data_IF_070678413535
#
_entry.id   IF_070678413535
#
_cell.length_a   1.000
_cell.length_b   1.000
_cell.length_c   1.000
_cell.angle_alpha   90.00
_cell.angle_beta   90.00
_cell.angle_gamma   90.00
#
_symmetry.space_group_name_H-M   'P 1'
#
loop_
_entity.id
_entity.type
_entity.pdbx_description
1 polymer ?
#
# COMPACT_ATOMS: atom_id res chain seq x y z
N UNK A 1 -15.34 4.62 10.19
CA UNK A 1 -16.12 5.28 11.54
C UNK A 1 -15.92 6.83 11.28
N UNK A 2 -15.15 7.51 11.56
CA UNK A 2 -15.30 8.93 11.62
C UNK A 2 -15.62 9.42 10.56
N UNK A 3 -14.97 9.28 8.93
CA UNK A 3 -15.97 10.16 7.95
C UNK A 3 -17.42 9.85 8.02
N UNK A 4 -17.62 7.93 7.93
CA UNK A 4 -18.97 8.16 7.93
C UNK A 4 -20.02 9.04 9.13
N UNK A 5 -19.50 8.94 10.33
CA UNK A 5 -20.12 10.14 11.41
C UNK A 5 -20.42 11.54 11.21
N UNK A 6 -19.27 11.83 10.34
CA UNK A 6 -19.35 12.95 10.07
C UNK A 6 -20.41 13.30 9.08
N UNK A 7 -20.24 12.60 8.03
CA UNK A 7 -21.06 12.83 7.14
C UNK A 7 -22.64 12.05 7.02
N UNK A 8 -22.53 11.22 8.10
CA UNK A 8 -23.78 10.38 8.50
C UNK A 8 -24.04 9.72 7.20
N UNK A 9 -23.49 9.22 6.44
CA UNK A 9 -23.50 8.11 5.08
C UNK A 9 -22.02 7.28 5.06
N UNK A 10 -22.52 6.12 4.76
CA UNK A 10 -21.68 4.69 4.38
C UNK A 10 -20.73 5.08 3.62
N UNK A 11 -19.41 5.14 3.47
CA UNK A 11 -18.71 5.21 1.88
C UNK A 11 -18.70 4.52 0.61
N UNK A 12 -19.14 4.91 0.01
CA UNK A 12 -19.66 4.18 -1.55
C UNK A 12 -18.51 3.66 -1.80
N UNK A 13 -17.79 2.52 -2.07
CA UNK A 13 -16.76 1.83 -2.03
C UNK A 13 -17.06 -0.29 -2.32
N UNK A 14 -16.31 -0.34 -3.60
CA UNK A 14 -16.90 -1.93 -3.71
C UNK A 14 -15.33 -2.75 -3.22
N UNK A 15 -14.38 -2.40 -2.45
CA UNK A 15 -13.52 -2.71 -1.17
C UNK A 15 -12.73 -1.72 -0.32
N UNK A 16 -12.47 -2.15 0.67
CA UNK A 16 -12.13 -1.71 1.38
C UNK A 16 -10.74 -2.54 2.18
N UNK A 17 -9.48 -1.57 2.31
CA UNK A 17 -8.19 -2.31 2.82
C UNK A 17 -6.97 -1.76 2.86
N UNK A 18 -6.11 -2.57 2.60
CA UNK A 18 -4.77 -1.45 2.96
C UNK A 18 -3.90 -1.55 1.93
N UNK A 19 -3.27 -0.57 1.60
CA UNK A 19 -2.98 -0.70 0.53
C UNK A 19 -1.90 -1.69 -0.44
N UNK A 20 -1.13 -2.45 1.06
CA UNK A 20 -0.11 -3.13 0.46
C UNK A 20 -1.12 -4.61 0.14
N UNK A 21 -1.79 -4.62 0.46
CA UNK A 21 -3.01 -6.19 -0.38
C UNK A 21 -3.09 -5.76 -1.95
N UNK A 22 -3.78 -4.13 -2.35
CA UNK A 22 -3.86 -4.09 -3.65
C UNK A 22 -2.49 -4.21 -4.36
N UNK A 23 -1.50 -3.52 -3.91
CA UNK A 23 0.10 -3.87 -4.51
C UNK A 23 0.64 -5.02 -4.54
N UNK A 24 0.11 -5.85 -3.83
CA UNK A 24 0.45 -7.59 -4.14
C UNK A 24 -0.46 -8.24 -4.88
N UNK A 25 -1.55 -7.52 -5.35
CA UNK A 25 -2.39 -8.21 -6.48
C UNK A 25 -1.73 -7.10 -7.39
N UNK A 26 -2.12 -6.51 -7.69
CA UNK A 26 -1.24 -5.50 -9.05
C UNK A 26 0.05 -6.02 -9.40
N UNK A 27 1.06 -6.93 -8.79
CA UNK A 27 2.24 -7.02 -9.16
C UNK A 27 2.59 -8.46 -9.25
N UNK A 28 1.32 -9.17 -8.86
CA UNK A 28 1.07 -11.01 -9.01
C UNK A 28 1.82 -10.74 -10.49
N UNK A 29 1.51 -10.31 -11.81
CA UNK A 29 1.89 -10.67 -12.63
C UNK A 29 3.38 -10.76 -13.54
N UNK A 30 3.73 -10.08 -12.88
CA UNK A 30 5.23 -9.82 -12.95
C UNK A 30 6.50 -10.03 -11.93
N UNK A 31 5.96 -10.63 -10.98
CA UNK A 31 6.48 -10.79 -9.87
C UNK A 31 6.29 -12.36 -8.90
N UNK A 32 7.21 -13.26 -9.82
CA UNK A 32 7.09 -14.74 -9.30
C UNK A 32 7.13 -15.10 -7.94
N UNK A 33 8.04 -14.49 -7.55
CA UNK A 33 9.27 -14.79 -5.99
C UNK A 33 8.40 -14.51 -5.03
N UNK A 34 7.07 -13.35 -5.08
CA UNK A 34 6.50 -13.30 -3.56
C UNK A 34 5.02 -14.33 -3.76
N UNK A 35 4.77 -15.08 -2.42
CA UNK A 35 3.56 -15.61 -2.26
C UNK A 35 3.13 -14.44 -1.26
N UNK A 36 1.41 -14.34 -1.01
CA UNK A 36 0.83 -13.95 -0.30
C UNK A 36 -0.74 -14.64 0.18
N UNK A 37 -1.06 -14.36 1.39
CA UNK A 37 -2.31 -14.80 1.73
C UNK A 37 -3.41 -13.66 2.39
N UNK A 38 -4.38 -13.34 2.21
CA UNK A 38 -5.12 -12.63 2.58
C UNK A 38 -6.33 -13.62 3.03
N UNK A 39 -7.17 -12.22 3.83
CA UNK A 39 -8.40 -12.89 4.71
C UNK A 39 -9.29 -11.55 3.75
N UNK A 40 -10.70 -12.04 3.35
CA UNK A 40 -11.50 -11.16 2.88
C UNK A 40 -12.82 -11.63 3.57
N UNK A 41 -13.82 -10.92 3.80
CA UNK A 41 -15.28 -10.90 3.90
C UNK A 41 -16.46 -9.92 3.39
N UNK A 42 -17.62 -10.59 2.91
CA UNK A 42 -18.33 -9.46 2.28
C UNK A 42 -19.08 -8.82 3.59
N UNK A 43 -19.33 -7.66 3.53
CA UNK A 43 -20.24 -6.69 4.68
C UNK A 43 -20.93 -5.47 3.85
N UNK A 44 -22.31 -5.24 3.70
CA UNK A 44 -23.10 -4.33 3.22
C UNK A 44 -22.40 -3.75 2.08
N UNK A 45 -22.12 -4.80 1.09
CA UNK A 45 -21.83 -4.88 -0.49
C UNK A 45 -20.57 -4.20 -0.85
N UNK A 46 -19.48 -4.21 0.69
CA UNK A 46 -18.63 -4.34 0.53
C UNK A 46 -17.51 -5.18 0.62
N UNK A 47 -16.43 -5.36 0.00
CA UNK A 47 -15.47 -6.33 0.16
C UNK A 47 -14.51 -5.20 1.00
N UNK A 48 -14.23 -6.42 2.37
CA UNK A 48 -13.06 -6.06 3.14
C UNK A 48 -11.99 -7.09 3.08
N UNK A 49 -10.40 -6.66 3.29
CA UNK A 49 -9.46 -7.55 2.69
C UNK A 49 -8.33 -7.07 3.59
N UNK A 50 -7.85 -7.99 4.08
CA UNK A 50 -6.69 -7.82 5.04
C UNK A 50 -5.67 -8.97 4.76
N UNK A 51 -4.32 -8.59 5.36
CA UNK A 51 -3.17 -9.96 5.38
C UNK A 51 -3.26 -10.75 6.91
N UNK A 52 -3.11 -11.89 6.20
CA UNK A 52 -3.10 -13.08 6.77
C UNK A 52 -2.10 -13.10 7.44
N UNK A 53 -2.80 -12.83 8.95
CA UNK A 53 -1.43 -12.70 10.13
C UNK A 53 -0.60 -14.00 10.69
N UNK A 54 -1.05 -14.86 10.32
CA UNK A 54 -0.19 -16.58 10.65
C UNK A 54 0.29 -16.76 9.45
N UNK A 55 0.16 -16.36 8.17
CA UNK A 55 1.22 -16.27 7.22
C UNK A 55 2.15 -15.44 6.91
N UNK A 56 2.06 -14.20 7.34
CA UNK A 56 2.87 -13.15 7.50
C UNK A 56 4.03 -13.75 8.45
N UNK A 57 3.78 -14.11 9.37
CA UNK A 57 4.55 -14.82 10.65
C UNK A 57 5.24 -15.24 10.42
N UNK A 58 4.98 -16.72 9.81
CA UNK A 58 5.37 -17.65 9.35
C UNK A 58 6.66 -17.69 8.09
N UNK A 59 6.01 -16.25 7.01
CA UNK A 59 6.83 -15.84 6.18
C UNK A 59 7.73 -14.90 6.62
N UNK A 60 7.68 -14.05 7.35
CA UNK A 60 9.08 -13.69 8.63
C UNK A 60 10.04 -14.43 9.57
N UNK A 61 9.20 -15.35 9.70
CA UNK A 61 9.94 -16.25 10.72
C UNK A 61 11.05 -17.34 9.33
N UNK A 62 10.56 -17.15 8.37
CA UNK A 62 11.40 -18.22 7.54
C UNK A 62 12.16 -17.08 6.61
N UNK A 63 12.20 -16.10 6.71
CA UNK A 63 13.18 -15.13 5.93
C UNK A 63 14.24 -14.73 7.20
N UNK A 64 13.73 -14.63 8.59
CA UNK A 64 15.03 -14.45 9.32
C UNK A 64 15.83 -15.66 9.80
N UNK A 65 15.69 -16.88 9.50
CA UNK A 65 16.53 -18.15 9.06
C UNK A 65 17.08 -18.11 8.00
N UNK A 66 17.07 -16.95 7.12
CA UNK A 66 18.28 -17.23 5.90
C UNK A 66 19.08 -16.37 6.37
N UNK A 67 20.55 -17.17 6.05
CA UNK A 67 21.82 -16.95 6.19
C UNK A 67 22.20 -16.06 5.44
N UNK A 68 22.83 -14.59 5.41
CA UNK A 68 23.38 -13.94 4.07
C UNK A 68 24.76 -13.93 3.76
N UNK A 69 24.72 -14.31 2.41
CA UNK A 69 26.08 -15.32 1.92
C UNK A 69 27.06 -14.00 2.54
N UNK A 70 28.37 -15.04 2.58
CA UNK A 70 29.51 -13.78 3.34
C UNK A 70 30.27 -12.37 1.85
N UNK A 71 30.30 -11.36 2.67
CA UNK A 71 30.31 -10.01 2.05
C UNK A 71 28.77 -9.28 1.71
N UNK A 72 27.46 -9.93 1.92
CA UNK A 72 26.18 -9.67 1.63
C UNK A 72 25.62 -8.82 2.72
N UNK A 73 25.17 -7.54 2.82
CA UNK A 73 24.09 -7.12 4.09
C UNK A 73 23.37 -7.70 4.64
N UNK A 74 23.04 -8.33 6.08
CA UNK A 74 21.76 -8.23 6.62
C UNK A 74 20.84 -8.13 6.05
N UNK A 75 19.71 -8.50 5.80
CA UNK A 75 18.27 -7.91 5.53
C UNK A 75 17.61 -7.08 6.64
N UNK A 76 18.14 -7.22 7.68
CA UNK A 76 18.01 -6.24 8.83
C UNK A 76 18.92 -4.93 9.17
N UNK A 77 20.12 -5.54 8.34
CA UNK A 77 21.07 -4.10 7.60
C UNK A 77 20.17 -3.69 6.40
N UNK A 78 19.65 -3.70 5.96
CA UNK A 78 18.93 -3.28 4.53
C UNK A 78 17.74 -2.32 4.91
N UNK A 79 17.10 -3.06 6.17
CA UNK A 79 15.74 -2.56 6.37
C UNK A 79 16.30 -0.86 7.07
N UNK A 80 17.22 -1.20 7.96
CA UNK A 80 17.79 -0.44 8.75
C UNK A 80 18.16 1.00 7.76
N UNK A 81 18.49 0.90 6.78
CA UNK A 81 19.15 1.76 5.54
C UNK A 81 18.09 2.35 4.91
N UNK A 82 16.67 1.88 4.90
CA UNK A 82 15.90 2.51 4.60
C UNK A 82 15.27 3.97 5.52
N UNK A 83 15.12 3.28 7.04
CA UNK A 83 14.67 4.14 7.95
C UNK A 83 15.76 4.83 8.45
N UNK A 84 17.09 5.05 8.03
CA UNK A 84 17.80 5.73 8.04
C UNK A 84 18.00 7.03 7.07
N UNK A 85 17.54 6.61 6.26
CA UNK A 85 17.06 7.31 4.81
C UNK A 85 16.27 8.23 5.13
N UNK A 86 15.40 7.82 5.54
CA UNK A 86 14.45 8.84 5.89
C UNK A 86 14.65 9.98 7.17
N UNK A 87 15.12 9.10 8.35
CA UNK A 87 15.65 9.82 9.25
C UNK A 87 16.27 11.28 8.56
N UNK A 88 17.58 10.96 7.74
CA UNK A 88 18.45 12.00 7.16
C UNK A 88 17.63 12.99 6.07
N UNK A 89 16.67 12.56 5.53
CA UNK A 89 16.15 12.87 4.24
C UNK A 89 14.69 14.35 5.02
N UNK A 90 14.30 13.38 6.21
CA UNK A 90 13.20 14.28 6.28
C UNK A 90 13.07 15.66 7.62
N UNK A 91 12.06 16.28 7.97
CA UNK A 91 12.44 17.22 9.10
C UNK A 91 10.74 16.99 9.80
N UNK A 92 11.10 17.08 11.35
CA UNK A 92 9.72 16.87 12.13
C UNK A 92 8.95 18.22 11.55
N UNK A 93 9.36 19.15 11.00
CA UNK A 93 9.08 20.57 10.49
C UNK A 93 9.19 21.05 9.44
N UNK A 94 8.41 22.16 9.15
CA UNK A 94 8.88 23.35 8.00
C UNK A 94 10.43 23.45 8.35
N UNK A 95 11.14 23.82 6.85
CA UNK A 95 12.52 24.08 7.08
C UNK A 95 12.65 25.43 8.25
N UNK A 96 11.82 26.03 8.09
CA UNK A 96 11.74 28.05 8.75
C UNK A 96 11.50 27.45 10.22
N UNK A 97 10.83 26.31 10.66
CA UNK A 97 10.16 26.24 12.09
C UNK A 97 11.69 25.35 12.36
N UNK A 98 12.12 24.74 11.93
CA UNK A 98 12.88 23.06 12.16
C UNK A 98 14.40 24.03 12.66
N UNK A 99 15.01 24.02 13.75
CA UNK A 99 15.93 24.62 14.59
C UNK A 99 17.23 24.08 13.54
N UNK A 100 18.39 24.84 13.63
CA UNK A 100 19.66 24.84 12.69
C UNK A 100 20.44 23.65 13.28
N UNK A 101 20.51 23.57 14.61
CA UNK A 101 21.04 22.21 15.46
C UNK A 101 20.18 20.94 14.58
N UNK A 102 19.26 21.02 15.03
CA UNK A 102 18.23 19.67 14.28
C UNK A 102 18.88 19.55 13.07
N UNK A 103 18.62 20.59 11.94
CA UNK A 103 19.37 20.15 10.43
C UNK A 103 20.46 19.37 10.30
N UNK A 104 21.40 20.21 11.14
CA UNK A 104 23.01 20.04 11.39
C UNK A 104 23.35 18.28 11.76
N UNK A 105 22.63 17.90 12.66
CA UNK A 105 22.48 16.65 13.96
C UNK A 105 21.77 15.89 13.32
N UNK A 106 21.15 15.63 12.24
CA UNK A 106 20.47 14.66 11.66
C UNK A 106 21.34 13.10 11.55
N UNK A 107 22.40 13.34 11.55
CA UNK A 107 23.49 11.95 11.19
C UNK A 107 23.01 11.36 12.62
N UNK A 108 23.76 11.96 13.53
CA UNK A 108 23.22 11.43 14.88
C UNK A 108 22.14 11.37 15.78
N UNK A 109 20.65 11.78 14.83
CA UNK A 109 20.03 11.32 15.10
C UNK A 109 19.25 9.79 15.42
N UNK A 110 18.64 9.39 16.41
CA UNK A 110 18.04 7.62 16.73
C UNK A 110 17.10 7.34 15.60
N UNK A 111 17.44 6.33 14.63
CA UNK A 111 16.29 6.17 13.72
C UNK A 111 15.29 5.13 14.50
N UNK A 112 13.93 5.29 14.21
CA UNK A 112 12.66 4.78 14.85
C UNK A 112 11.65 4.70 13.55
N UNK A 113 11.14 3.43 13.51
CA UNK A 113 10.32 2.98 12.89
C UNK A 113 9.26 2.71 13.49
N UNK A 114 8.48 3.25 14.34
CA UNK A 114 7.15 3.33 15.13
C UNK A 114 6.81 4.14 14.63
N UNK A 115 6.90 4.98 14.58
CA UNK A 115 5.67 6.55 13.92
C UNK A 115 5.74 5.96 12.39
N UNK A 116 4.10 6.73 12.29
CA UNK A 116 3.50 6.19 11.15
C UNK A 116 2.98 7.14 10.63
N UNK A 117 2.62 7.88 9.37
CA UNK A 117 1.97 8.24 8.46
C UNK A 117 0.81 7.93 7.74
N UNK A 118 -0.41 7.37 8.33
CA UNK A 118 -1.46 6.44 7.09
C UNK A 118 -2.57 7.81 6.49
N UNK A 119 -2.29 8.15 5.35
CA UNK A 119 -3.41 8.48 4.74
C UNK A 119 -4.14 7.60 3.79
N UNK A 120 -5.92 8.21 4.39
CA UNK A 120 -6.84 7.23 3.75
C UNK A 120 -7.02 7.75 2.37
N UNK A 121 -7.27 7.11 0.89
CA UNK A 121 -7.62 7.54 -0.71
C UNK A 121 -8.92 7.16 -0.98
N UNK A 122 -9.67 7.77 -1.15
CA UNK A 122 -10.53 6.95 -2.67
C UNK A 122 -10.16 7.30 -3.46
N UNK A 123 -9.92 5.47 -4.32
CA UNK A 123 -9.01 5.67 -5.23
C UNK A 123 -9.95 4.93 -6.34
N UNK A 124 -9.68 4.01 -7.90
CA UNK A 124 -10.27 3.52 -8.80
C UNK A 124 -9.47 2.66 -9.54
N UNK A 125 -9.71 1.33 -9.64
CA UNK A 125 -9.25 0.42 -10.98
C UNK A 125 -10.51 -0.19 -11.49
N UNK A 126 -10.76 0.22 -12.98
CA UNK A 126 -11.32 0.03 -13.77
C UNK A 126 -12.93 0.28 -13.30
N UNK A 127 -14.28 -0.25 -12.93
CA UNK A 127 -15.06 0.00 -12.24
C UNK A 127 -15.23 -0.33 -10.81
N UNK A 128 -14.68 -0.33 -10.06
CA UNK A 128 -13.98 -1.03 -9.04
C UNK A 128 -13.45 0.58 -8.15
N UNK A 129 -14.40 0.84 -7.12
CA UNK A 129 -14.04 2.18 -5.62
C UNK A 129 -13.37 1.79 -5.06
N UNK A 130 -12.42 2.03 -4.43
CA UNK A 130 -11.35 1.20 -3.13
C UNK A 130 -11.39 2.76 -2.67
N UNK A 131 -11.11 2.28 -1.04
CA UNK A 131 -10.94 2.86 0.00
C UNK A 131 -9.31 2.47 0.20
N UNK A 132 -8.57 2.70 0.28
CA UNK A 132 -7.16 2.25 0.89
C UNK A 132 -6.53 3.13 1.67
N UNK A 133 -6.15 2.50 2.78
CA UNK A 133 -5.31 2.49 3.69
C UNK A 133 -3.76 2.48 3.66
N UNK A 134 -2.97 3.48 3.64
CA UNK A 134 -1.55 3.67 3.46
C UNK A 134 -0.56 4.36 4.43
N UNK A 135 0.48 4.07 4.56
CA UNK A 135 1.62 4.58 5.10
C UNK A 135 2.31 5.59 3.76
N UNK A 136 2.35 6.96 4.30
CA UNK A 136 3.14 7.97 3.02
C UNK A 136 4.53 8.64 4.08
N UNK A 137 5.40 8.87 3.25
CA UNK A 137 7.05 9.00 4.17
C UNK A 137 7.13 10.16 4.40
N UNK A 138 6.29 11.33 3.75
CA UNK A 138 6.56 12.64 3.80
C UNK A 138 5.55 13.33 2.95
N UNK A 139 5.72 15.01 3.20
CA UNK A 139 5.13 15.95 2.42
C UNK A 139 6.50 16.56 1.72
N UNK A 140 6.44 17.16 0.51
CA UNK A 140 7.65 17.23 -0.18
C UNK A 140 7.86 19.37 0.29
N UNK A 141 6.59 19.52 0.49
CA UNK A 141 6.62 21.34 0.92
C UNK A 141 5.86 21.23 2.04
N UNK A 142 4.52 21.82 2.15
CA UNK A 142 3.89 21.99 3.25
C UNK A 142 2.48 21.33 2.27
N UNK A 143 1.82 21.00 4.29
CA UNK A 143 1.02 20.61 4.18
C UNK A 143 -0.58 22.17 3.70
N UNK A 144 -1.47 22.00 2.77
CA UNK A 144 -1.99 22.81 2.11
C UNK A 144 -3.38 23.14 3.47
N UNK A 145 -4.02 24.40 3.78
CA UNK A 145 -4.35 25.06 4.77
C UNK A 145 -6.02 24.61 4.84
N UNK A 146 -6.38 24.50 3.26
CA UNK A 146 -7.49 24.02 2.88
C UNK A 146 -7.78 22.16 2.36
N UNK A 147 -9.00 21.88 1.83
CA UNK A 147 -8.76 20.41 1.44
C UNK A 147 -8.37 20.29 0.49
N UNK A 148 -7.14 21.26 -0.13
CA UNK A 148 -6.44 20.69 -1.00
C UNK A 148 -6.06 19.66 -1.42
N UNK A 149 -4.95 19.51 -2.46
CA UNK A 149 -3.84 17.88 -2.56
C UNK A 149 -3.27 18.38 -1.78
N UNK A 150 -2.44 17.10 -1.28
CA UNK A 150 -0.96 17.24 -0.56
C UNK A 150 0.17 17.14 -1.35
N UNK A 151 0.96 17.00 -1.46
CA UNK A 151 2.25 16.69 -2.42
C UNK A 151 3.15 16.00 -1.33
N UNK A 152 2.61 14.63 -1.58
CA UNK A 152 3.08 13.60 -0.60
C UNK A 152 4.60 13.44 -1.47
N UNK A 153 5.78 11.91 -0.40
CA UNK A 153 6.46 12.07 -1.32
C UNK A 153 7.17 10.66 -1.07
N UNK A 154 7.32 9.65 -1.48
CA UNK A 154 7.97 8.28 -1.30
C UNK A 154 9.00 8.54 -1.05
N UNK A 155 10.17 7.88 -0.13
CA UNK A 155 11.48 7.74 0.43
C UNK A 155 11.84 5.82 -0.07
N UNK A 156 12.66 5.95 -1.17
CA UNK A 156 13.24 4.44 -0.80
C UNK A 156 14.64 4.51 -1.14
N UNK A 157 15.40 3.76 -1.02
CA UNK A 157 16.68 3.00 -1.16
C UNK A 157 16.82 2.00 -2.26
N UNK A 158 17.90 2.38 -2.85
CA UNK A 158 18.28 1.26 -4.04
C UNK A 158 19.95 0.68 -4.18
N UNK A 159 20.78 -0.08 -3.74
CA UNK A 159 22.06 -0.08 -4.60
C UNK A 159 22.05 0.70 -5.95
N UNK A 160 23.43 1.17 -5.99
CA UNK A 160 23.58 1.95 -7.24
C UNK A 160 23.52 1.00 -8.46
N UNK A 161 23.52 1.73 -9.63
CA UNK A 161 23.24 0.86 -11.13
C UNK A 161 24.25 1.02 -11.60
N UNK A 162 25.30 -0.18 -11.82
CA UNK A 162 26.44 -0.27 -12.15
C UNK A 162 26.76 -0.79 -13.34
N UNK A 163 25.37 -1.38 -13.59
CA UNK A 163 25.70 -2.77 -15.24
C UNK A 163 24.60 -2.77 -15.45
N UNK A 164 23.71 -3.48 -16.30
CA UNK A 164 22.63 -3.97 -16.61
C UNK A 164 22.09 -4.96 -16.23
N UNK A 165 22.45 -5.82 -15.36
CA UNK A 165 22.13 -6.45 -14.60
C UNK A 165 20.98 -5.86 -13.17
N UNK A 166 21.93 -4.62 -12.64
CA UNK A 166 22.09 -4.14 -11.64
C UNK A 166 20.27 -3.44 -11.95
N UNK A 167 20.55 -2.66 -13.08
CA UNK A 167 19.30 -2.13 -14.02
C UNK A 167 18.00 -2.88 -14.15
N UNK A 168 18.01 -4.27 -14.38
CA UNK A 168 17.15 -5.15 -14.36
C UNK A 168 16.22 -5.54 -13.16
N UNK A 169 17.34 -5.51 -11.87
CA UNK A 169 17.01 -5.38 -10.59
C UNK A 169 16.70 -4.30 -10.12
N UNK A 170 16.84 -2.88 -10.22
CA UNK A 170 16.34 -2.10 -10.17
C UNK A 170 14.87 -1.69 -10.52
N UNK A 171 14.84 -1.80 -12.07
CA UNK A 171 13.46 -2.06 -12.43
C UNK A 171 12.37 -3.06 -12.02
N UNK A 172 12.73 -4.06 -11.64
CA UNK A 172 11.70 -5.25 -10.71
C UNK A 172 11.58 -4.39 -9.59
N UNK A 173 12.15 -3.42 -8.92
CA UNK A 173 11.71 -2.72 -7.69
C UNK A 173 10.87 -1.22 -8.03
N UNK A 174 11.12 -0.77 -9.05
CA UNK A 174 10.84 0.17 -9.56
C UNK A 174 9.03 0.16 -10.28
N UNK A 175 8.78 -1.68 -10.28
CA UNK A 175 7.43 -1.83 -10.50
C UNK A 175 6.48 -1.37 -8.93
N UNK A 176 7.40 -2.05 -7.86
CA UNK A 176 6.39 -1.43 -6.86
C UNK A 176 6.98 -0.49 -5.94
N UNK A 177 7.79 0.33 -6.60
CA UNK A 177 7.36 1.87 -6.04
C UNK A 177 6.67 2.80 -6.68
N UNK A 178 6.38 2.47 -8.04
CA UNK A 178 5.35 2.68 -9.14
C UNK A 178 4.20 2.32 -8.45
N UNK A 179 3.86 1.34 -8.08
CA UNK A 179 2.01 0.73 -7.91
C UNK A 179 2.42 1.07 -6.13
N UNK A 180 2.82 1.24 -5.44
CA UNK A 180 2.75 1.72 -4.12
C UNK A 180 2.06 2.97 -4.02
N UNK A 181 3.33 4.00 -4.87
CA UNK A 181 3.08 5.94 -5.06
C UNK A 181 1.89 5.75 -6.16
N UNK A 182 1.38 5.43 -6.89
CA UNK A 182 0.03 5.26 -7.99
C UNK A 182 -1.03 5.60 -6.98
N UNK A 183 -1.06 3.94 -6.47
CA UNK A 183 -2.42 3.49 -5.58
C UNK A 183 -2.92 4.72 -4.47
N UNK A 184 -1.73 5.45 -3.85
CA UNK A 184 -2.05 6.58 -2.93
C UNK A 184 -2.12 8.10 -3.38
N UNK A 185 -1.71 7.84 -4.59
CA UNK A 185 -1.82 9.70 -5.52
C UNK A 185 -0.31 10.04 -4.87
N UNK A 186 0.78 9.32 -4.69
CA UNK A 186 2.00 9.41 -4.61
C UNK A 186 2.43 10.22 -5.84
N UNK A 187 2.83 11.96 -5.77
CA UNK A 187 2.66 12.28 -7.26
C UNK A 187 4.57 11.57 -6.99
N UNK A 188 5.27 11.87 -6.39
CA UNK A 188 7.02 11.72 -6.61
C UNK A 188 7.77 10.35 -5.83
N UNK A 189 8.75 9.89 -6.30
CA UNK A 189 9.34 9.29 -5.24
C UNK A 189 11.15 9.48 -5.24
N UNK A 190 11.45 9.48 -4.34
CA UNK A 190 12.81 10.23 -4.04
C UNK A 190 13.58 8.50 -3.90
N UNK A 191 15.03 8.53 -5.07
CA UNK A 191 15.84 7.25 -4.28
C UNK A 191 16.85 7.54 -3.96
N UNK A 192 17.30 7.21 -2.96
CA UNK A 192 18.74 6.88 -2.49
C UNK A 192 19.36 6.01 -3.22
N UNK A 193 20.52 6.32 -3.90
CA UNK A 193 21.54 5.14 -4.11
C UNK A 193 22.54 5.22 -3.43
N UNK A 194 22.97 4.19 -2.81
CA UNK A 194 23.84 3.60 -2.12
C UNK A 194 25.02 2.20 -2.98
N UNK A 195 26.22 2.49 -2.06
CA UNK A 195 27.05 1.46 -1.91
C UNK A 195 26.93 0.07 -1.29
N UNK A 196 27.41 -0.84 -1.76
CA UNK A 196 26.94 -2.27 -0.84
C UNK A 196 27.43 -2.24 0.50
N UNK A 197 28.09 -1.28 0.99
CA UNK A 197 28.30 -1.07 2.52
C UNK A 197 27.04 -0.25 3.11
N UNK A 198 26.70 0.64 2.39
CA UNK A 198 25.64 1.49 2.68
C UNK A 198 25.93 3.17 2.52
N UNK A 199 26.91 3.28 1.74
CA UNK A 199 27.05 5.17 1.90
C UNK A 199 26.16 5.51 0.50
N UNK A 200 25.13 6.71 0.56
CA UNK A 200 24.52 6.51 0.24
C UNK A 200 25.40 7.63 -0.85
N UNK A 201 25.35 7.80 -2.77
CA UNK A 201 25.77 7.97 -3.20
C UNK A 201 25.52 8.99 -3.80
N UNK A 202 24.16 8.65 -4.30
CA UNK A 202 23.23 9.96 -5.03
C UNK A 202 22.03 9.89 -5.03
N UNK A 203 20.99 11.02 -4.89
CA UNK A 203 19.66 10.51 -5.28
C UNK A 203 19.11 11.14 -6.34
N UNK A 204 17.68 10.78 -6.80
CA UNK A 204 16.94 10.88 -7.75
C UNK A 204 15.44 10.92 -7.38
N UNK A 205 15.03 12.18 -8.11
CA UNK A 205 14.01 11.96 -7.48
C UNK A 205 12.95 12.05 -9.43
N UNK A 206 11.84 11.23 -8.70
CA UNK A 206 10.96 10.14 -10.33
C UNK A 206 9.69 10.71 -10.20
N UNK A 207 9.31 11.01 -10.66
CA UNK A 207 7.53 11.18 -11.15
C UNK A 207 7.22 10.36 -11.43
N UNK A 208 6.24 9.61 -10.47
CA UNK A 208 5.60 8.58 -10.52
C UNK A 208 4.87 7.82 -11.76
N UNK A 209 4.48 9.27 -12.09
CA UNK A 209 3.59 9.32 -13.87
C UNK A 209 4.55 9.12 -15.08
N UNK A 210 5.54 9.00 -14.72
CA UNK A 210 6.77 9.06 -15.66
C UNK A 210 7.40 7.41 -15.84
N UNK A 211 7.09 6.91 -14.75
CA UNK A 211 7.41 5.45 -14.59
C UNK A 211 7.67 4.37 -15.44
N UNK A 212 6.03 3.66 -15.68
CA UNK A 212 5.80 2.82 -16.01
C UNK A 212 6.35 2.96 -17.93
N UNK A 213 6.16 4.40 -18.87
CA UNK A 213 6.80 4.89 -19.71
C UNK A 213 8.40 5.00 -19.92
N UNK A 214 9.36 5.09 -18.86
CA UNK A 214 10.66 5.50 -18.87
C UNK A 214 11.21 3.72 -19.07
N UNK A 215 10.29 3.15 -18.37
CA UNK A 215 11.13 1.28 -18.00
C UNK A 215 10.54 0.24 -19.68
N UNK A 216 9.37 1.07 -19.86
CA UNK A 216 9.61 0.67 -21.38
C UNK A 216 10.00 1.32 -22.37
N UNK A 217 10.53 2.75 -22.21
CA UNK A 217 11.15 3.25 -23.39
C UNK A 217 12.66 3.32 -24.05
N UNK A 218 13.22 3.66 -22.34
CA UNK A 218 14.09 3.90 -22.19
C UNK A 218 14.90 2.98 -20.96
N UNK A 219 14.37 1.70 -20.61
CA UNK A 219 14.60 0.38 -19.62
C UNK A 219 15.02 -0.43 -20.34
N UNK A 220 14.95 -1.60 -19.98
CA UNK A 220 14.81 -3.04 -20.55
C UNK A 220 13.52 -3.72 -20.32
N UNK A 221 12.43 -2.94 -20.27
CA UNK A 221 11.00 -3.24 -20.12
C UNK A 221 11.10 -4.47 -19.76
N UNK A 222 10.83 -4.52 -18.06
CA UNK A 222 10.84 -5.49 -17.62
C UNK A 222 9.63 -5.72 -16.59
N UNK A 223 8.80 -5.28 -16.95
CA UNK A 223 7.47 -4.64 -16.67
C UNK A 223 6.63 -3.82 -17.20
N UNK A 224 5.12 -4.24 -17.30
CA UNK A 224 4.37 -3.00 -18.14
C UNK A 224 3.34 -2.88 -17.01
N UNK A 225 2.88 -1.36 -16.79
CA UNK A 225 1.82 -1.00 -16.09
C UNK A 225 0.47 -0.70 -16.49
N UNK A 226 0.10 -1.16 -17.34
CA UNK A 226 -0.71 -1.06 -18.17
C UNK A 226 -1.73 -3.04 -17.83
N UNK A 227 -0.15 -3.57 -18.18
CA UNK A 227 -0.33 -5.20 -17.73
C UNK A 227 -0.73 -5.42 -16.41
N UNK A 228 -0.51 -4.41 -15.65
CA UNK A 228 -0.62 -4.71 -13.84
C UNK A 228 -1.70 -4.18 -13.78
N UNK A 229 -2.59 -2.68 -14.36
CA UNK A 229 -3.50 -2.08 -14.24
C UNK A 229 -4.64 -3.38 -14.65
N UNK A 230 -4.81 -3.69 -15.67
CA UNK A 230 -5.64 -4.60 -16.64
C UNK A 230 -5.86 -5.60 -15.83
N UNK A 231 -4.76 -6.69 -14.96
CA UNK A 231 -4.99 -7.60 -13.99
C UNK A 231 -5.25 -7.54 -12.99
N UNK A 232 -5.25 -6.44 -12.32
CA UNK A 232 -5.99 -5.92 -10.95
C UNK A 232 -7.15 -5.75 -11.28
N UNK A 233 -7.54 -5.01 -12.36
CA UNK A 233 -9.21 -4.65 -12.68
C UNK A 233 -9.61 -5.81 -13.12
N UNK A 234 -8.99 -7.43 -13.88
CA UNK A 234 -10.00 -8.41 -14.03
C UNK A 234 -9.86 -9.19 -12.76
N UNK A 235 -8.99 -9.40 -12.03
CA UNK A 235 -8.59 -9.85 -10.46
C UNK A 235 -9.73 -9.41 -9.26
N UNK A 236 -9.84 -7.98 -9.21
CA UNK A 236 -11.23 -7.67 -9.07
C UNK A 236 -12.55 -7.88 -9.39
N UNK A 237 -13.02 -7.66 -10.77
CA UNK A 237 -13.68 -8.35 -11.07
C UNK A 237 -14.44 -10.07 -10.65
N UNK A 238 -13.12 -10.78 -10.69
CA UNK A 238 -13.43 -12.30 -10.24
C UNK A 238 -13.59 -11.92 -8.65
N UNK A 239 -13.20 -11.88 -8.07
CA UNK A 239 -13.19 -11.30 -6.59
C UNK A 239 -14.34 -10.64 -6.01
N UNK A 240 -15.29 -9.82 -7.03
CA UNK A 240 -16.47 -9.64 -6.79
C UNK A 240 -17.56 -10.45 -7.00
N UNK A 241 -17.19 -11.20 -8.16
CA UNK A 241 -18.05 -12.36 -8.44
C UNK A 241 -18.25 -14.04 -7.74
N UNK A 242 -16.96 -14.21 -7.06
CA UNK A 242 -16.46 -14.91 -6.13
C UNK A 242 -17.32 -14.41 -5.26
N UNK A 243 -16.87 -13.82 -4.12
CA UNK A 243 -16.80 -13.49 -2.32
C UNK A 243 -18.35 -13.00 -2.44
N UNK A 244 -19.61 -13.25 -2.70
CA UNK A 244 -20.98 -13.13 -2.44
C UNK A 244 -21.71 -13.51 -1.46
N UNK A 245 -21.58 -14.31 -0.91
CA UNK A 245 -21.78 -15.02 0.53
C UNK A 245 -20.88 -14.53 1.77
N UNK A 246 -21.63 -14.56 3.15
CA UNK A 246 -21.55 -14.74 4.06
C UNK A 246 -20.02 -15.41 4.57
N UNK A 247 -19.13 -15.56 5.63
CA UNK A 247 -18.17 -16.11 5.57
C UNK A 247 -16.78 -15.34 5.45
N UNK A 248 -15.94 -16.03 5.45
CA UNK A 248 -13.91 -15.36 5.56
C UNK A 248 -13.87 -16.12 4.81
N UNK A 249 -13.67 -15.44 3.60
CA UNK A 249 -12.51 -16.34 2.32
C UNK A 249 -10.90 -16.13 2.26
N UNK A 250 -10.62 -17.03 1.86
CA UNK A 250 -8.79 -16.64 1.65
C UNK A 250 -8.60 -16.64 0.40
N UNK A 251 -7.46 -15.70 0.16
CA UNK A 251 -7.19 -15.51 -1.49
C UNK A 251 -5.24 -15.70 -0.95
N UNK A 252 -5.13 -16.75 -2.07
CA UNK A 252 -3.67 -17.09 -1.63
C UNK A 252 -2.66 -17.40 -3.03
N UNK A 253 -1.85 -16.88 -3.12
CA UNK A 253 -0.83 -17.08 -3.76
C UNK A 253 0.70 -17.70 -3.54
N UNK A 254 0.82 -19.12 -3.81
CA UNK A 254 2.04 -19.58 -3.30
C UNK A 254 3.29 -18.87 -4.20
N UNK A 255 4.52 -19.00 -3.31
CA UNK A 255 4.98 -18.69 -4.11
C UNK A 255 6.31 -19.34 -5.77
N UNK A 256 6.23 -18.99 -6.79
CA UNK A 256 6.60 -19.16 -7.85
C UNK A 256 5.18 -20.28 -8.40
N UNK A 257 3.94 -20.35 -8.02
CA UNK A 257 2.95 -20.55 -8.36
C UNK A 257 2.12 -19.71 -9.49
N UNK A 258 1.99 -19.68 -10.47
CA UNK A 258 0.91 -19.06 -11.45
C UNK A 258 -0.33 -18.57 -11.10
N UNK A 259 -0.58 -18.94 -10.69
CA UNK A 259 -2.35 -18.83 -10.03
C UNK A 259 -2.53 -18.50 -8.55
N UNK A 260 -3.89 -17.76 -8.17
CA UNK A 260 -4.11 -17.08 -7.47
C UNK A 260 -5.87 -18.40 -7.16
N UNK A 261 -5.61 -18.90 -5.66
CA UNK A 261 -6.35 -19.35 -5.17
C UNK A 261 -7.28 -18.53 -4.30
N UNK A 262 -8.66 -18.75 -4.60
CA UNK A 262 -10.08 -18.14 -3.69
C UNK A 262 -10.75 -18.59 -3.22
N UNK A 263 -10.61 -19.47 -1.99
CA UNK A 263 -11.84 -20.04 -1.61
C UNK A 263 -12.14 -20.01 0.03
N UNK A 264 -13.61 -20.25 0.13
CA UNK A 264 -13.94 -19.96 1.71
C UNK A 264 -13.62 -20.72 3.14
N UNK A 265 -12.88 -20.26 3.89
CA UNK A 265 -12.23 -20.95 4.97
C UNK A 265 -13.53 -20.95 6.40
N UNK A 266 -14.04 -20.13 6.39
CA UNK A 266 -15.51 -19.92 7.56
C UNK A 266 -16.88 -19.63 6.60
N UNK A 267 -17.56 -20.58 7.34
CA UNK A 267 -19.59 -20.25 6.26
C UNK A 267 -20.05 -18.57 6.74
N UNK A 268 -19.67 -18.27 7.87
CA UNK A 268 -20.30 -17.23 8.77
C UNK A 268 -19.64 -16.31 9.14
N UNK A 269 -19.88 -15.40 9.99
CA UNK A 269 -19.56 -14.19 9.81
C UNK A 269 -17.89 -13.16 9.15
N UNK A 270 -17.90 -12.53 9.96
CA UNK A 270 -16.45 -11.91 9.61
C UNK A 270 -15.09 -12.43 9.94
N UNK A 271 -14.71 -13.30 10.60
CA UNK A 271 -13.74 -13.20 11.31
C UNK A 271 -13.24 -11.98 12.45
N UNK A 272 -11.98 -11.56 12.19
CA UNK A 272 -11.82 -11.02 12.98
C UNK A 272 -11.26 -9.21 12.14
N UNK A 273 -11.65 -9.50 10.71
CA UNK A 273 -11.66 -8.55 9.86
C UNK A 273 -12.13 -7.22 10.24
N UNK A 274 -13.29 -7.17 10.88
CA UNK A 274 -14.01 -6.59 11.24
C UNK A 274 -14.16 -6.45 12.67
N UNK A 275 -14.46 -5.55 12.86
CA UNK A 275 -15.04 -5.13 14.53
C UNK A 275 -16.45 -4.98 15.03
N UNK A 276 -16.42 -5.82 16.12
CA UNK A 276 -18.04 -5.39 16.40
C UNK A 276 -18.11 -3.86 16.76
N UNK A 277 -17.20 -2.70 17.03
CA UNK A 277 -17.35 -1.54 17.16
C UNK A 277 -18.17 -0.81 15.59
N UNK A 278 -17.42 -1.60 14.29
CA UNK A 278 -17.81 -1.12 12.82
C UNK A 278 -18.83 -1.50 12.89
N UNK A 279 -19.03 -2.76 13.06
CA UNK A 279 -20.40 -3.73 12.06
C UNK A 279 -21.55 -2.78 13.16
N UNK A 280 -21.99 -2.69 14.38
CA UNK A 280 -22.63 -2.06 14.92
C UNK A 280 -23.12 -0.76 14.53
N UNK A 281 -21.74 -0.23 14.36
CA UNK A 281 -21.80 1.71 13.71
C UNK A 281 -22.80 1.20 12.53
N UNK A 282 -22.45 0.35 11.36
CA UNK A 282 -22.61 -0.06 10.22
C UNK A 282 -24.16 -0.31 10.22
N UNK A 283 -24.68 -0.95 11.09
CA UNK A 283 -26.01 -1.76 11.21
C UNK A 283 -26.91 -0.33 11.85
N UNK A 284 -26.43 0.47 13.06
CA UNK A 284 -27.23 1.66 13.31
C UNK A 284 -27.41 2.71 11.78
N UNK A 285 -26.25 2.41 11.19
CA UNK A 285 -26.48 3.73 10.33
C UNK A 285 -27.29 3.44 9.03
N UNK A 286 -27.31 2.06 8.73
CA UNK A 286 -28.61 1.44 7.87
C UNK A 286 -29.95 1.50 8.38
N UNK A 287 -30.08 1.09 9.65
CA UNK A 287 -31.36 1.63 10.61
C UNK A 287 -31.72 2.85 10.50
N UNK A 288 -30.98 3.89 10.11
CA UNK A 288 -31.51 5.74 10.08
C UNK A 288 -31.58 6.14 9.07
N UNK A 289 -31.57 5.29 8.05
CA UNK A 289 -31.22 5.32 6.35
C UNK A 289 -32.84 4.96 6.25
N UNK A 290 -32.84 3.30 6.75
CA UNK A 290 -34.28 3.18 6.21
C UNK A 290 -35.38 4.08 7.13
N UNK A 291 -35.34 4.36 8.51
CA UNK A 291 -36.30 5.08 8.51
C UNK A 291 -36.85 6.75 8.68
N UNK A 292 -35.52 7.16 7.89
CA UNK A 292 -35.63 8.34 6.76
C UNK A 292 -36.16 8.42 5.70
N UNK A 293 -36.02 6.99 4.61
CA UNK A 293 -36.34 6.69 3.74
C UNK A 293 -38.14 6.59 3.61
N UNK A 294 -38.57 5.83 4.39
CA UNK A 294 -39.64 5.58 5.19
C UNK A 294 -40.66 6.58 5.46
N UNK A 295 -40.26 7.45 6.20
CA UNK A 295 -40.79 8.81 6.79
C UNK A 295 -41.08 9.99 5.32
N UNK A 296 -40.27 9.80 4.37
CA UNK A 296 -40.60 10.66 3.49
C UNK A 296 -40.92 9.80 2.64
N UNK A 297 -41.14 8.56 1.88
CA UNK A 297 -42.35 8.17 1.22
C UNK A 297 -43.61 8.70 2.29
N UNK A 298 -43.45 8.48 3.08
CA UNK A 298 -45.24 8.80 3.94
C UNK A 298 -45.25 10.17 3.38
N UNK A 299 -44.52 11.22 3.53
CA UNK A 299 -44.64 12.48 3.75
C UNK A 299 -45.34 12.96 1.55
N UNK A 300 -44.83 11.77 1.15
CA UNK A 300 -45.14 12.09 -0.56
C UNK A 300 -46.69 11.11 -0.83
N UNK A 301 -47.27 10.78 -0.21
CA UNK A 301 -48.68 10.11 -0.11
C UNK A 301 -49.59 10.78 1.10
#
# INVERSE_FOLDING_TARGET
>A
MAHEEKTGQKVEASLITWRGMITKLMSAIFSDRDGFEMNATLFQDTIFLEENHEYKLTSQARQSRQVSQPGRPSQDMMSFWGYKFETLCLLPATWDETPREYIENRENEIVNNHAQYCSVVRTGIGQHIMILGGEVDAVWDSKPTDDGPINWVELKTSADIRNDRDMVTFERKLMKFWIQSFLLGVPKIIVGFRTPEGILKRIEEIDTASIPSTVKRQGKGTWDGNMCINFASALLDFLRATITEDGVWRIRRKERAPGIDVFRVEETGHGDILSDEFINWRIKLAMKQQDAEKEAALAQT
#
